data_IF_902786387152
#
_entry.id   IF_902786387152
#
_cell.length_a   1.000
_cell.length_b   1.000
_cell.length_c   1.000
_cell.angle_alpha   90.00
_cell.angle_beta   90.00
_cell.angle_gamma   90.00
#
_symmetry.space_group_name_H-M   'P 1'
#
loop_
_entity.id
_entity.type
_entity.pdbx_description
1 polymer ?
#
# COMPACT_ATOMS: atom_id res chain seq x y z
N UNK A 1 16.42 32.26 -33.98
CA UNK A 1 16.30 31.74 -32.66
C UNK A 1 15.57 31.99 -31.80
N UNK A 2 14.11 32.34 -32.17
CA UNK A 2 12.72 31.99 -31.38
C UNK A 2 11.96 30.75 -31.40
N UNK A 3 12.44 29.75 -32.49
CA UNK A 3 11.62 28.30 -32.70
C UNK A 3 12.17 27.46 -31.85
N UNK A 4 13.16 27.46 -31.14
CA UNK A 4 13.72 26.64 -30.23
C UNK A 4 13.51 26.27 -28.58
N UNK A 5 12.46 28.25 -28.40
CA UNK A 5 11.78 28.14 -26.80
C UNK A 5 10.89 27.30 -27.10
N UNK A 6 9.64 27.72 -27.69
CA UNK A 6 8.52 26.89 -27.67
C UNK A 6 8.80 24.93 -27.39
N UNK A 7 9.70 24.46 -28.00
CA UNK A 7 9.79 22.79 -27.81
C UNK A 7 10.24 22.97 -26.67
N UNK A 8 10.83 23.57 -25.77
CA UNK A 8 11.86 23.69 -24.43
C UNK A 8 10.36 23.23 -23.55
N UNK A 9 9.49 24.85 -23.42
CA UNK A 9 8.01 24.78 -22.76
C UNK A 9 7.14 23.74 -22.92
N UNK A 10 7.24 23.14 -24.05
CA UNK A 10 6.11 21.88 -24.36
C UNK A 10 7.19 20.39 -23.46
N UNK A 11 7.71 20.76 -24.07
CA UNK A 11 8.69 19.52 -23.33
C UNK A 11 8.35 19.96 -21.65
N UNK A 12 8.45 20.78 -20.95
CA UNK A 12 8.51 20.96 -19.16
C UNK A 12 6.68 20.51 -18.94
N UNK A 13 6.08 21.11 -20.12
CA UNK A 13 4.43 20.68 -19.84
C UNK A 13 3.93 19.45 -19.47
N UNK A 14 4.21 18.80 -20.55
CA UNK A 14 4.67 17.22 -20.75
C UNK A 14 4.98 16.39 -19.15
N UNK A 15 5.87 16.83 -18.77
CA UNK A 15 6.46 16.49 -17.73
C UNK A 15 6.16 16.23 -16.39
N UNK A 16 5.10 17.69 -16.91
CA UNK A 16 4.48 17.99 -14.93
C UNK A 16 2.58 17.30 -15.21
N UNK A 17 2.61 16.88 -16.08
CA UNK A 17 1.41 16.06 -15.93
C UNK A 17 1.20 14.79 -15.82
N UNK A 18 2.80 14.32 -15.19
CA UNK A 18 2.95 12.62 -14.79
C UNK A 18 2.81 12.84 -13.20
N UNK A 19 3.17 13.92 -12.26
CA UNK A 19 3.43 13.82 -11.36
C UNK A 19 1.80 14.27 -10.54
N UNK A 20 0.68 14.45 -10.86
CA UNK A 20 -0.64 14.95 -10.44
C UNK A 20 -1.58 13.11 -10.88
N UNK A 21 -0.80 12.55 -9.64
CA UNK A 21 -1.87 10.91 -9.53
C UNK A 21 -2.74 11.11 -8.52
N UNK A 22 -3.84 12.35 -8.46
CA UNK A 22 -4.41 12.71 -7.56
C UNK A 22 -5.72 11.47 -7.39
N UNK A 23 -4.97 10.37 -7.13
CA UNK A 23 -5.65 8.91 -6.95
C UNK A 23 -6.48 9.24 -5.67
N UNK A 24 -7.95 9.17 -5.94
CA UNK A 24 -9.07 9.34 -5.36
C UNK A 24 -9.07 7.98 -4.09
N UNK A 25 -7.75 6.96 -4.24
CA UNK A 25 -7.87 5.87 -3.22
C UNK A 25 -6.93 6.22 -2.24
N UNK A 26 -6.58 6.83 -1.29
CA UNK A 26 -5.41 6.76 -0.58
C UNK A 26 -4.88 5.81 0.65
N UNK A 27 -3.28 5.50 0.82
CA UNK A 27 -2.70 4.58 1.87
C UNK A 27 -2.67 5.85 2.78
N UNK A 28 -3.24 5.74 3.79
CA UNK A 28 -3.45 6.49 5.05
C UNK A 28 -2.30 6.44 6.33
N UNK A 29 -1.86 5.15 6.21
CA UNK A 29 -0.90 4.71 7.40
C UNK A 29 -0.79 2.68 7.08
N UNK A 30 0.44 3.00 7.82
CA UNK A 30 0.50 1.02 7.90
C UNK A 30 0.37 0.70 9.51
N UNK A 31 -0.07 -0.11 10.00
CA UNK A 31 -0.69 -0.75 11.43
C UNK A 31 0.30 -2.50 11.25
N UNK A 32 1.04 -1.94 12.57
CA UNK A 32 1.68 -3.57 13.10
C UNK A 32 0.44 -4.03 13.90
N UNK A 33 0.45 -5.59 13.59
CA UNK A 33 -0.69 -6.15 14.42
C UNK A 33 0.25 -6.70 15.77
N UNK A 34 -1.40 -6.57 16.55
CA UNK A 34 -0.90 -6.84 17.90
C UNK A 34 -0.90 -8.57 18.32
N UNK A 35 -0.37 -9.04 18.27
CA UNK A 35 -0.67 -10.60 19.32
C UNK A 35 -1.90 -10.19 20.29
N UNK A 36 -2.90 -10.81 20.31
CA UNK A 36 -3.99 -11.11 21.33
C UNK A 36 -4.14 -12.79 21.16
N UNK A 37 -4.03 -13.45 22.22
CA UNK A 37 -4.17 -14.72 22.64
C UNK A 37 -3.72 -15.81 21.50
N UNK A 38 -2.81 -15.21 20.26
CA UNK A 38 -2.10 -16.23 19.46
C UNK A 38 -2.79 -16.21 18.42
N UNK A 39 -3.44 -14.92 17.99
CA UNK A 39 -3.78 -14.34 16.49
C UNK A 39 -3.24 -13.06 16.62
N UNK A 40 -2.91 -12.33 15.40
CA UNK A 40 -2.46 -11.30 15.45
C UNK A 40 -3.83 -10.33 14.63
N UNK A 41 -4.41 -9.41 15.67
CA UNK A 41 -5.13 -8.46 15.23
C UNK A 41 -4.47 -7.47 14.87
N UNK A 42 -5.15 -6.17 13.70
CA UNK A 42 -4.84 -5.08 12.86
C UNK A 42 -6.02 -4.02 13.67
N UNK A 43 -5.92 -2.81 13.99
CA UNK A 43 -6.68 -1.94 14.50
C UNK A 43 -6.78 -0.93 13.46
N UNK A 44 -7.07 -0.78 12.89
CA UNK A 44 -7.43 0.61 11.76
C UNK A 44 -7.37 1.96 12.78
N UNK A 45 -7.40 1.94 13.89
CA UNK A 45 -7.31 3.39 15.15
C UNK A 45 -6.15 3.16 15.74
N UNK A 46 -5.27 2.16 15.62
CA UNK A 46 -3.59 2.17 16.28
C UNK A 46 -3.00 3.02 15.25
N UNK A 47 -2.47 3.59 16.30
CA UNK A 47 -0.94 4.44 15.83
C UNK A 47 -0.15 4.26 14.32
N UNK A 48 0.27 5.22 13.79
CA UNK A 48 0.85 4.67 12.63
C UNK A 48 2.62 4.61 13.24
N UNK A 49 3.16 3.50 12.36
CA UNK A 49 4.72 3.20 13.00
C UNK A 49 5.62 3.63 11.65
N UNK A 50 6.29 4.26 11.38
CA UNK A 50 7.46 4.93 10.42
C UNK A 50 8.62 3.72 10.21
N UNK A 51 8.13 2.45 10.87
CA UNK A 51 8.86 1.48 10.11
C UNK A 51 8.15 0.32 11.14
N UNK A 52 8.53 -1.29 10.49
CA UNK A 52 8.35 -2.52 11.23
C UNK A 52 9.75 -3.28 11.70
N UNK A 53 9.76 -3.85 12.56
CA UNK A 53 10.86 -4.65 12.62
C UNK A 53 10.84 -6.66 12.48
N UNK A 54 11.75 -7.05 11.58
CA UNK A 54 11.10 -7.83 11.17
C UNK A 54 12.34 -9.33 11.93
N UNK A 55 11.81 -10.30 12.30
CA UNK A 55 13.00 -10.91 12.95
C UNK A 55 12.92 -12.56 11.89
N UNK A 56 14.52 -12.82 11.47
CA UNK A 56 14.37 -13.39 10.61
C UNK A 56 14.26 -14.73 10.83
N UNK A 57 14.88 -14.99 12.63
CA UNK A 57 14.97 -16.10 13.06
C UNK A 57 13.23 -16.17 13.34
N UNK A 58 12.63 -15.91 13.91
CA UNK A 58 10.89 -16.23 13.62
C UNK A 58 9.94 -17.32 12.85
N UNK A 59 10.66 -16.93 11.48
CA UNK A 59 10.19 -17.58 10.17
C UNK A 59 8.71 -17.35 9.95
N UNK A 60 8.08 -16.54 10.42
CA UNK A 60 6.54 -16.15 10.39
C UNK A 60 6.37 -15.11 9.61
N UNK A 61 6.93 -14.82 9.05
CA UNK A 61 6.80 -14.23 7.25
C UNK A 61 6.18 -12.64 7.90
N UNK A 62 6.00 -11.71 7.62
CA UNK A 62 5.37 -10.32 7.60
C UNK A 62 3.94 -9.75 7.41
N UNK A 63 3.15 -10.04 7.49
CA UNK A 63 1.96 -9.35 7.72
C UNK A 63 1.65 -7.95 8.09
N UNK A 64 0.95 -7.05 7.66
CA UNK A 64 0.71 -5.62 8.14
C UNK A 64 -0.90 -5.51 7.79
N UNK A 65 -1.18 -4.25 8.52
CA UNK A 65 -2.49 -3.90 8.23
C UNK A 65 -2.08 -2.51 7.35
N UNK A 66 -2.38 -2.43 6.38
CA UNK A 66 -3.00 -1.16 5.61
C UNK A 66 -4.03 -0.44 5.88
N UNK A 67 -4.06 0.88 6.31
CA UNK A 67 -5.55 1.71 6.01
C UNK A 67 -5.52 2.31 4.86
N UNK A 68 -6.32 1.95 3.80
CA UNK A 68 -6.55 2.74 2.83
C UNK A 68 -8.07 3.43 2.72
N UNK A 69 -8.30 5.00 2.43
CA UNK A 69 -9.16 5.84 2.89
C UNK A 69 -9.48 5.73 1.25
N UNK A 70 -10.66 5.29 1.23
CA UNK A 70 -11.86 5.69 -0.41
C UNK A 70 -12.33 7.25 -0.22
N UNK A 71 -11.74 7.86 -1.51
CA UNK A 71 -12.13 9.44 -1.10
C UNK A 71 -13.26 9.47 -2.85
N UNK A 72 -13.70 8.73 -2.94
CA UNK A 72 -14.49 8.55 -4.31
C UNK A 72 -16.04 9.13 -3.94
N UNK A 73 -16.16 9.60 -5.21
CA UNK A 73 -17.73 10.20 -4.38
C UNK A 73 -18.26 9.56 -5.11
N UNK A 74 -19.66 8.99 -4.41
CA UNK A 74 -20.68 7.91 -4.77
C UNK A 74 -21.64 8.55 -5.67
N UNK A 75 -21.48 8.19 -7.06
CA UNK A 75 -22.09 8.73 -8.18
C UNK A 75 -24.19 9.15 -7.97
N UNK A 76 -24.38 7.89 -7.17
CA UNK A 76 -25.54 7.78 -6.55
C UNK A 76 -26.18 8.88 -5.94
N UNK A 77 -25.16 9.44 -4.99
CA UNK A 77 -25.64 11.07 -4.09
C UNK A 77 -26.04 12.29 -5.00
N UNK A 78 -25.87 12.15 -6.02
CA UNK A 78 -26.03 13.21 -7.49
C UNK A 78 -27.72 13.22 -8.12
N UNK A 79 -28.36 12.64 -8.17
CA UNK A 79 -30.00 12.77 -8.34
C UNK A 79 -30.19 11.76 -9.75
N UNK A 80 -28.78 11.16 -9.79
CA UNK A 80 -29.09 10.66 -11.11
C UNK A 80 -29.56 9.04 -10.77
N UNK A 81 -31.00 8.88 -11.52
CA UNK A 81 -31.61 7.72 -11.86
C UNK A 81 -30.83 6.80 -12.47
N UNK A 82 -29.65 6.81 -13.14
CA UNK A 82 -28.59 6.70 -14.23
C UNK A 82 -27.61 6.00 -13.40
N UNK A 83 -26.93 5.48 -12.33
CA UNK A 83 -26.15 4.85 -11.84
C UNK A 83 -26.20 4.22 -10.71
N UNK A 84 -26.40 2.54 -10.78
CA UNK A 84 -26.71 1.64 -9.62
C UNK A 84 -25.61 1.13 -8.58
N UNK A 85 -23.95 1.55 -9.58
CA UNK A 85 -23.57 1.28 -9.35
C UNK A 85 -22.53 2.04 -8.00
N UNK A 86 -22.12 1.41 -6.74
CA UNK A 86 -21.31 2.21 -6.00
C UNK A 86 -19.83 2.29 -6.34
N UNK A 87 -19.43 3.85 -5.75
CA UNK A 87 -17.91 3.54 -5.99
C UNK A 87 -16.78 2.87 -4.69
N UNK A 88 -17.60 1.55 -4.29
CA UNK A 88 -16.97 0.69 -2.99
C UNK A 88 -15.82 0.17 -3.78
N UNK A 89 -14.15 0.40 -3.00
CA UNK A 89 -13.84 -0.40 -3.31
C UNK A 89 -13.27 -1.58 -2.85
N UNK A 90 -13.11 -2.83 -3.75
CA UNK A 90 -12.79 -4.31 -3.36
C UNK A 90 -10.80 -4.25 -3.65
N UNK A 91 -10.26 -4.39 -2.74
CA UNK A 91 -8.87 -4.66 -2.95
C UNK A 91 -8.69 -6.02 -3.14
N UNK A 92 -7.12 -6.34 -4.21
CA UNK A 92 -7.00 -7.67 -4.67
C UNK A 92 -5.82 -8.00 -4.78
N UNK A 93 -4.76 -6.73 -5.00
CA UNK A 93 -3.26 -6.90 -4.79
C UNK A 93 -2.45 -5.88 -4.69
N UNK A 94 -1.39 -6.16 -4.27
CA UNK A 94 -0.42 -5.22 -3.93
C UNK A 94 0.38 -5.55 -5.12
N UNK A 95 1.13 -4.07 -5.80
CA UNK A 95 1.74 -4.13 -6.51
C UNK A 95 3.57 -3.39 -5.64
N UNK A 96 4.69 -3.78 -5.63
CA UNK A 96 5.42 -2.98 -5.09
C UNK A 96 6.85 -3.73 -5.55
N UNK A 97 7.57 -2.33 -4.77
CA UNK A 97 8.95 -2.79 -5.40
C UNK A 97 10.06 -2.74 -3.79
N UNK A 98 10.96 -3.99 -3.73
CA UNK A 98 11.77 -4.05 -2.95
C UNK A 98 12.77 -4.06 -2.92
N UNK A 99 13.42 -2.53 -2.55
CA UNK A 99 15.08 -2.14 -1.95
C UNK A 99 15.95 -2.59 -0.69
N UNK A 100 16.82 -3.56 -1.31
CA UNK A 100 17.89 -3.57 0.37
C UNK A 100 18.99 -2.43 0.21
N UNK A 101 18.16 -1.21 1.11
CA UNK A 101 19.27 -0.22 1.32
C UNK A 101 21.11 -0.50 0.94
N UNK A 102 21.22 -0.22 -0.06
CA UNK A 102 22.87 -0.06 -0.81
C UNK A 102 22.64 -1.35 -1.43
N UNK A 103 21.43 -2.51 -1.52
CA UNK A 103 22.03 -3.66 -2.36
C UNK A 103 21.21 -3.97 -3.34
N UNK A 104 20.07 -4.68 -3.53
CA UNK A 104 19.57 -4.96 -4.56
C UNK A 104 17.99 -4.52 -4.75
N UNK A 105 17.70 -4.26 -5.45
CA UNK A 105 15.75 -4.19 -5.85
C UNK A 105 15.46 -4.74 -6.50
N UNK A 106 14.35 -5.62 -6.36
CA UNK A 106 13.14 -6.33 -6.48
C UNK A 106 11.95 -5.35 -7.41
N UNK A 107 11.79 -5.40 -8.44
CA UNK A 107 10.56 -4.71 -9.13
C UNK A 107 9.61 -5.65 -9.51
N UNK A 108 8.45 -4.84 -9.13
CA UNK A 108 7.11 -5.21 -9.83
C UNK A 108 6.84 -6.87 -8.86
N UNK A 109 6.82 -6.52 -7.52
CA UNK A 109 6.73 -8.02 -7.02
C UNK A 109 4.64 -7.83 -6.29
N UNK A 110 4.26 -9.00 -7.11
CA UNK A 110 2.62 -9.06 -6.68
C UNK A 110 2.11 -9.55 -5.73
N UNK A 111 1.55 -9.14 -4.82
CA UNK A 111 1.34 -9.94 -3.60
C UNK A 111 -0.56 -9.84 -3.11
N UNK A 112 -1.07 -10.91 -3.36
CA UNK A 112 -2.54 -11.37 -3.50
C UNK A 112 -2.76 -10.65 -2.02
N UNK A 113 -3.55 -9.80 -1.37
CA UNK A 113 -4.22 -9.10 -0.59
C UNK A 113 -5.32 -9.58 0.00
N UNK A 114 -5.90 -9.27 1.28
CA UNK A 114 -7.00 -9.64 1.95
C UNK A 114 -7.47 -8.38 2.84
N UNK A 115 -8.67 -8.50 2.64
CA UNK A 115 -9.24 -6.99 2.84
C UNK A 115 -11.14 -6.90 3.27
N UNK A 116 -11.79 -6.20 3.54
CA UNK A 116 -13.45 -6.01 3.31
C UNK A 116 -13.46 -4.86 2.17
N UNK A 117 -14.31 -4.58 1.31
CA UNK A 117 -14.63 -3.56 0.43
C UNK A 117 -14.97 -2.29 1.42
N UNK A 118 -14.71 -1.30 1.02
CA UNK A 118 -14.00 0.10 1.30
C UNK A 118 -14.87 0.87 0.82
N UNK A 119 -16.24 1.70 1.66
CA UNK A 119 -17.12 2.44 0.74
C UNK A 119 -16.71 3.88 0.37
N UNK A 120 -17.40 4.41 -0.31
CA UNK A 120 -16.67 5.70 -0.89
C UNK A 120 -16.96 6.21 0.61
N UNK A 121 -16.20 7.37 0.78
CA UNK A 121 -15.66 8.49 1.79
C UNK A 121 -15.43 7.54 3.16
N UNK A 122 -15.15 6.09 3.64
CA UNK A 122 -14.78 5.21 4.55
C UNK A 122 -13.07 5.27 4.01
N UNK A 123 -12.45 4.29 5.60
CA UNK A 123 -11.27 4.15 5.60
C UNK A 123 -11.75 2.34 5.99
N UNK A 124 -10.63 1.69 5.55
CA UNK A 124 -10.87 0.16 5.79
C UNK A 124 -9.54 -0.82 5.64
N UNK A 125 -9.02 -1.23 6.48
CA UNK A 125 -8.00 -2.09 6.63
C UNK A 125 -7.92 -2.93 5.33
N UNK A 126 -6.54 -3.17 4.99
CA UNK A 126 -5.93 -4.13 3.77
C UNK A 126 -4.68 -4.76 4.14
N UNK A 127 -5.13 -6.42 4.58
CA UNK A 127 -3.95 -7.36 5.18
C UNK A 127 -3.16 -7.59 3.55
N UNK A 128 -1.76 -7.35 4.38
CA UNK A 128 -0.63 -7.65 3.32
C UNK A 128 0.29 -8.32 4.08
N UNK A 129 0.51 -9.57 3.48
CA UNK A 129 1.70 -10.29 3.20
C UNK A 129 2.94 -10.01 2.78
N UNK A 130 3.62 -8.64 3.12
CA UNK A 130 4.82 -8.31 2.89
C UNK A 130 5.81 -9.07 2.35
N UNK A 131 6.39 -10.20 3.29
CA UNK A 131 6.73 -11.14 3.03
C UNK A 131 6.62 -12.90 3.69
N UNK A 132 7.31 -13.55 2.80
CA UNK A 132 6.41 -15.18 3.06
C UNK A 132 7.70 -15.68 4.61
N UNK A 133 7.29 -16.46 5.12
CA UNK A 133 8.23 -16.96 6.24
C UNK A 133 9.28 -17.26 5.74
N UNK A 134 9.88 -18.12 4.42
CA UNK A 134 10.91 -18.21 3.85
C UNK A 134 11.82 -17.40 2.98
N UNK A 135 10.82 -16.16 2.91
CA UNK A 135 11.80 -14.62 2.59
C UNK A 135 12.48 -13.87 4.03
N UNK A 136 11.70 -14.21 5.06
CA UNK A 136 12.33 -13.57 5.89
C UNK A 136 13.37 -14.31 6.74
N UNK A 137 13.64 -15.65 6.63
CA UNK A 137 15.11 -16.22 7.11
C UNK A 137 16.51 -15.64 6.45
N UNK A 138 16.05 -15.10 5.19
CA UNK A 138 17.25 -14.53 4.45
C UNK A 138 17.46 -12.64 4.21
N UNK A 139 16.41 -12.38 5.12
CA UNK A 139 16.55 -11.04 4.83
C UNK A 139 17.89 -10.42 5.97
N UNK A 140 18.48 -9.34 5.71
CA UNK A 140 19.53 -8.47 6.83
C UNK A 140 19.46 -7.23 6.06
N UNK A 141 19.37 -6.46 7.27
CA UNK A 141 19.34 -4.80 7.06
C UNK A 141 18.14 -4.47 7.01
N UNK A 142 18.29 -3.04 6.09
CA UNK A 142 16.65 -2.34 6.09
C UNK A 142 16.75 -2.58 4.50
N UNK A 143 15.70 -2.52 4.48
CA UNK A 143 14.43 -2.78 2.91
C UNK A 143 12.82 -1.95 3.21
N UNK A 144 13.45 -1.49 1.72
CA UNK A 144 12.50 -0.49 1.64
C UNK A 144 11.61 -0.88 0.94
N UNK A 145 10.01 -1.18 1.03
CA UNK A 145 9.48 -1.43 0.15
C UNK A 145 8.02 -0.47 -0.60
N UNK A 146 7.88 0.30 -1.53
CA UNK A 146 7.58 0.78 -2.42
C UNK A 146 6.43 0.78 -2.83
N UNK A 147 4.85 0.99 -2.50
CA UNK A 147 3.98 -0.13 -3.17
C UNK A 147 2.68 0.42 -3.54
N UNK A 148 2.01 0.25 -4.20
CA UNK A 148 0.70 0.44 -4.34
C UNK A 148 -0.92 -0.75 -4.35
N UNK A 149 -1.88 -0.22 -4.00
CA UNK A 149 -2.68 -1.52 -3.65
C UNK A 149 -3.56 -1.41 -4.68
N UNK A 150 -4.06 -2.21 -6.24
CA UNK A 150 -4.72 -2.17 -6.46
C UNK A 150 -5.87 -3.04 -6.54
N UNK A 151 -6.94 -2.74 -7.43
CA UNK A 151 -8.35 -3.65 -6.69
C UNK A 151 -9.44 -2.67 -7.80
N UNK A 152 -10.84 -3.59 -7.47
CA UNK A 152 -11.57 -3.03 -8.53
C UNK A 152 -12.88 -2.06 -7.83
N UNK A 153 -13.85 -1.58 -8.51
CA UNK A 153 -14.89 -0.84 -8.13
C UNK A 153 -16.19 -1.72 -8.60
N UNK A 154 -17.14 -1.14 -8.02
CA UNK A 154 -18.62 -2.17 -8.23
C UNK A 154 -18.83 -2.27 -9.67
N UNK A 155 -18.46 -1.65 -10.28
CA UNK A 155 -18.77 -1.56 -11.67
C UNK A 155 -17.75 -1.68 -12.51
N UNK A 156 -16.75 -2.76 -12.01
CA UNK A 156 -15.16 -3.43 -12.38
C UNK A 156 -14.25 -2.62 -13.05
N UNK A 157 -14.57 -1.59 -12.92
CA UNK A 157 -13.05 -0.68 -13.08
C UNK A 157 -12.23 -0.74 -12.29
N UNK A 158 -10.99 -1.05 -13.17
CA UNK A 158 -9.33 -1.10 -12.01
C UNK A 158 -9.20 0.01 -11.55
N UNK A 159 -8.72 0.19 -10.53
CA UNK A 159 -8.10 1.46 -9.63
C UNK A 159 -6.79 0.51 -8.89
N UNK A 160 -6.02 1.77 -8.35
CA UNK A 160 -5.09 1.68 -7.52
C UNK A 160 -5.01 2.96 -6.59
N UNK A 161 -4.41 2.75 -5.80
CA UNK A 161 -4.38 3.43 -4.52
C UNK A 161 -2.95 4.51 -4.78
N UNK A 162 -2.74 5.49 -4.12
CA UNK A 162 -1.69 6.46 -4.60
C UNK A 162 -0.33 5.48 -3.94
N UNK A 163 0.94 5.72 -4.69
CA UNK A 163 2.38 4.94 -4.33
C UNK A 163 2.05 5.46 -2.66
N UNK A 164 2.89 4.71 -1.53
CA UNK A 164 3.64 4.50 -0.42
C UNK A 164 4.69 3.84 -0.10
N UNK A 165 5.69 4.24 0.84
CA UNK A 165 6.80 3.85 1.09
C UNK A 165 6.91 3.16 2.34
N UNK A 166 7.37 2.35 3.07
CA UNK A 166 7.50 1.80 3.81
C UNK A 166 9.06 1.05 4.49
N UNK A 167 9.23 0.94 5.61
CA UNK A 167 10.46 0.99 5.55
C UNK A 167 10.62 -0.84 7.10
N UNK A 168 11.03 -1.58 6.37
CA UNK A 168 11.51 -2.94 7.55
C UNK A 168 12.86 -2.59 8.17
N UNK A 169 13.01 -3.18 8.64
CA UNK A 169 14.62 -3.37 9.41
C UNK A 169 14.35 -4.37 9.91
N UNK A 170 15.72 -5.14 10.08
CA UNK A 170 15.56 -6.51 10.76
C UNK A 170 16.32 -6.39 11.98
N UNK A 171 15.98 -7.31 13.11
CA UNK A 171 16.35 -7.16 14.42
C UNK A 171 16.67 -8.97 14.84
N UNK A 172 17.65 -8.60 16.06
CA UNK A 172 18.10 -9.87 16.59
C UNK A 172 16.86 -10.53 17.70
N UNK A 173 16.65 -11.83 17.56
CA UNK A 173 15.17 -12.34 18.21
C UNK A 173 15.08 -11.82 19.80
N UNK A 174 16.20 -10.93 20.36
CA UNK A 174 15.83 -10.18 21.77
C UNK A 174 15.07 -9.29 21.81
N UNK A 175 14.86 -8.33 20.74
CA UNK A 175 14.73 -6.89 20.20
C UNK A 175 13.71 -6.85 19.39
N UNK A 176 13.00 -7.30 18.81
CA UNK A 176 12.07 -7.21 17.94
C UNK A 176 10.70 -7.11 18.64
N UNK A 177 10.11 -5.76 18.29
CA UNK A 177 8.84 -4.98 18.76
C UNK A 177 7.79 -5.52 18.26
N UNK A 178 7.38 -6.41 17.51
CA UNK A 178 6.48 -6.79 16.25
C UNK A 178 6.46 -8.03 16.21
N UNK A 179 5.49 -8.52 17.61
CA UNK A 179 4.56 -10.25 17.81
C UNK A 179 4.14 -10.69 16.38
N UNK A 180 3.65 -10.19 15.29
CA UNK A 180 2.82 -10.22 14.37
C UNK A 180 3.48 -10.45 13.27
N UNK A 181 5.21 -9.59 13.23
CA UNK A 181 6.10 -9.79 12.25
C UNK A 181 7.19 -10.81 12.19
#
# INVERSE_FOLDING_TARGET
MKRRWHILLAALAAASCKLNRNTSLEVTKVVIGKLDNGVCTYDPSSDEFDFAQINPAANTGGTMGVVVKNQLTNPASLNSTLRTTSATFHPHQMVGDYEIVGGAITRGVIIPVSGAQIDPGSSGPVLIPFFSPAATTTMSGTIRVTFHIEGKLDDGSVVQTSEHEYIFVTCAAAGCNSPCL
#
